data_IF_831803830211
#
_entry.id   IF_831803830211
#
_cell.length_a   1.000
_cell.length_b   1.000
_cell.length_c   1.000
_cell.angle_alpha   90.00
_cell.angle_beta   90.00
_cell.angle_gamma   90.00
#
_symmetry.space_group_name_H-M   'P 1'
#
loop_
_entity.id
_entity.type
_entity.pdbx_description
1 polymer ?
#
# COMPACT_ATOMS: atom_id res chain seq x y z
N UNK A 1 12.84 -8.78 5.22
CA UNK A 1 13.45 -7.46 5.05
C UNK A 1 12.42 -6.23 5.00
N UNK A 2 11.98 -6.18 3.51
CA UNK A 2 10.93 -4.80 3.77
C UNK A 2 9.62 -4.56 4.77
N UNK A 3 9.14 -5.90 4.78
CA UNK A 3 7.88 -6.17 5.78
C UNK A 3 8.29 -5.15 7.54
N UNK A 4 9.10 -5.72 7.74
CA UNK A 4 10.02 -4.96 9.12
C UNK A 4 10.39 -3.37 8.91
N UNK A 5 10.95 -2.91 8.00
CA UNK A 5 11.10 -1.64 7.64
C UNK A 5 9.82 -1.04 7.98
N UNK A 6 9.03 -1.77 7.21
CA UNK A 6 7.22 -0.94 7.17
C UNK A 6 6.50 -0.86 8.42
N UNK A 7 6.69 -2.25 9.33
CA UNK A 7 6.65 -2.26 10.29
C UNK A 7 6.79 -1.31 11.77
N UNK A 8 8.19 -0.88 11.27
CA UNK A 8 9.10 -0.41 12.45
C UNK A 8 8.61 1.29 12.05
N UNK A 9 8.76 1.35 11.18
CA UNK A 9 8.78 3.18 10.38
C UNK A 9 7.35 3.47 10.79
N UNK A 10 6.32 2.65 10.40
CA UNK A 10 5.04 2.48 10.60
C UNK A 10 4.26 2.75 12.04
N UNK A 11 4.86 1.68 12.95
CA UNK A 11 4.76 1.94 14.27
C UNK A 11 5.20 3.31 15.06
N UNK A 12 6.43 3.55 14.70
CA UNK A 12 7.27 4.53 14.65
C UNK A 12 5.95 6.03 14.51
N UNK A 13 5.56 6.07 13.44
CA UNK A 13 4.95 7.42 12.79
C UNK A 13 3.31 7.29 13.74
N UNK A 14 2.92 6.05 13.86
CA UNK A 14 1.43 6.01 14.85
C UNK A 14 1.71 6.01 15.79
N UNK A 15 2.54 5.86 16.52
CA UNK A 15 3.04 6.55 18.30
C UNK A 15 3.40 7.85 18.35
N UNK A 16 3.97 8.57 17.24
CA UNK A 16 4.63 9.37 17.68
C UNK A 16 4.18 10.76 16.87
N UNK A 17 3.31 10.24 15.43
CA UNK A 17 2.79 11.60 14.80
C UNK A 17 1.89 12.44 15.50
N UNK A 18 0.69 11.48 15.67
CA UNK A 18 -0.23 12.29 16.44
C UNK A 18 0.06 13.33 17.83
N UNK A 19 1.24 13.38 18.54
CA UNK A 19 1.36 13.88 19.08
C UNK A 19 2.38 14.95 19.05
N UNK A 20 2.75 15.36 17.98
CA UNK A 20 3.69 15.94 17.73
C UNK A 20 3.01 17.32 16.82
N UNK A 21 3.53 18.25 17.64
CA UNK A 21 3.62 20.11 17.49
C UNK A 21 2.31 20.44 16.32
N UNK A 22 3.24 19.73 14.86
CA UNK A 22 3.14 20.19 13.64
C UNK A 22 1.58 19.92 12.68
N UNK A 23 1.28 18.82 13.80
CA UNK A 23 -0.27 18.67 13.41
C UNK A 23 -0.46 17.91 11.94
N UNK A 24 0.27 16.73 12.30
CA UNK A 24 0.51 15.45 11.33
C UNK A 24 -0.39 14.24 11.24
N UNK A 25 -1.60 14.34 11.93
CA UNK A 25 -2.53 13.34 12.44
C UNK A 25 -2.97 12.46 11.15
N UNK A 26 -3.41 13.46 10.25
CA UNK A 26 -4.18 13.04 9.16
C UNK A 26 -2.87 11.80 8.12
N UNK A 27 -1.26 12.44 8.00
CA UNK A 27 -0.74 11.87 7.19
C UNK A 27 -0.13 10.64 8.25
N UNK A 28 -0.68 10.47 9.47
CA UNK A 28 -0.14 9.08 10.26
C UNK A 28 -0.83 7.97 9.58
N UNK A 29 -2.47 8.35 9.35
CA UNK A 29 -3.31 7.56 8.50
C UNK A 29 -3.02 7.27 7.24
N UNK A 30 -2.83 8.31 6.59
CA UNK A 30 -2.24 7.59 5.68
C UNK A 30 -1.11 6.84 4.80
N UNK A 31 0.02 7.16 5.76
CA UNK A 31 1.02 6.56 6.12
C UNK A 31 2.11 5.84 6.43
N UNK A 32 1.77 6.41 7.87
CA UNK A 32 1.87 5.20 9.53
C UNK A 32 1.13 3.91 9.39
N UNK A 33 -0.31 4.03 9.47
CA UNK A 33 -1.01 3.07 9.76
C UNK A 33 -1.18 2.01 8.77
N UNK A 34 -1.10 2.21 7.13
CA UNK A 34 -0.89 1.88 6.18
C UNK A 34 0.66 0.89 6.16
N UNK A 35 1.56 1.99 6.61
CA UNK A 35 2.89 0.78 6.60
C UNK A 35 2.77 -0.45 7.62
N UNK A 36 2.32 0.08 8.89
CA UNK A 36 2.26 -0.82 10.16
C UNK A 36 1.38 -1.97 9.61
N UNK A 37 -0.11 -1.86 8.73
CA UNK A 37 -0.53 -3.04 8.25
C UNK A 37 -0.09 -3.84 7.69
N UNK A 38 0.40 -2.88 6.68
CA UNK A 38 1.21 -4.13 5.08
C UNK A 38 2.66 -4.44 5.68
N UNK A 39 3.18 -3.52 6.69
CA UNK A 39 4.51 -4.75 7.17
C UNK A 39 4.11 -5.65 7.87
N UNK A 40 3.49 -5.63 8.77
CA UNK A 40 2.79 -7.19 9.55
C UNK A 40 2.38 -7.79 8.95
N UNK A 41 1.39 -7.77 7.41
CA UNK A 41 0.77 -8.29 6.72
C UNK A 41 2.08 -9.21 5.60
N UNK A 42 3.56 -8.89 5.80
CA UNK A 42 4.63 -8.75 5.04
C UNK A 42 5.46 -9.90 5.56
N UNK A 43 5.40 -9.28 6.91
CA UNK A 43 6.28 -10.17 8.08
C UNK A 43 5.30 -11.50 7.97
N UNK A 44 3.94 -11.84 8.31
CA UNK A 44 3.25 -13.12 8.47
C UNK A 44 3.26 -14.03 7.33
N UNK A 45 3.57 -13.03 6.11
CA UNK A 45 3.51 -14.05 4.65
C UNK A 45 5.19 -14.33 4.48
N UNK A 46 5.87 -14.15 4.65
CA UNK A 46 7.51 -14.12 5.04
C UNK A 46 7.62 -15.49 5.53
N UNK A 47 6.82 -14.88 6.89
CA UNK A 47 7.11 -16.16 8.05
C UNK A 47 6.09 -17.52 6.95
N UNK A 48 5.24 -17.63 6.49
CA UNK A 48 4.19 -18.64 6.11
C UNK A 48 4.80 -19.33 5.15
N UNK A 49 5.13 -18.42 3.98
CA UNK A 49 6.21 -19.04 3.40
C UNK A 49 8.00 -19.69 3.41
N UNK A 50 8.19 -19.12 4.45
CA UNK A 50 9.93 -20.12 5.15
C UNK A 50 9.02 -20.96 5.49
N UNK A 51 8.18 -21.15 6.44
CA UNK A 51 7.75 -22.46 7.27
C UNK A 51 6.90 -23.09 6.60
N UNK A 52 5.72 -22.89 5.21
CA UNK A 52 5.31 -24.04 4.68
C UNK A 52 5.78 -23.80 2.87
N UNK A 53 6.64 -23.42 2.36
CA UNK A 53 7.07 -23.37 1.37
C UNK A 53 7.35 -24.71 0.48
N UNK A 54 8.02 -25.42 1.27
CA UNK A 54 8.45 -27.02 0.58
C UNK A 54 6.98 -27.20 0.24
N UNK A 55 6.19 -27.63 1.14
CA UNK A 55 4.97 -28.14 1.11
C UNK A 55 3.85 -27.55 -0.02
N UNK A 56 4.07 -26.07 -0.25
CA UNK A 56 3.41 -25.34 -1.52
C UNK A 56 3.77 -25.74 -2.59
N UNK A 57 5.35 -25.94 -2.49
CA UNK A 57 6.19 -26.57 -4.03
C UNK A 57 5.78 -27.73 -4.20
N UNK A 58 5.66 -28.74 -3.81
CA UNK A 58 5.97 -29.86 -3.64
C UNK A 58 4.39 -30.47 -4.05
N UNK A 59 3.38 -29.88 -3.75
CA UNK A 59 1.75 -29.80 -4.68
C UNK A 59 1.49 -29.86 -6.04
N UNK A 60 0.77 -30.79 -6.06
CA UNK A 60 0.25 -31.39 -7.37
C UNK A 60 -0.73 -29.65 -7.78
N UNK A 61 -1.14 -28.96 -6.87
CA UNK A 61 -1.38 -27.59 -7.23
C UNK A 61 -0.94 -26.18 -5.94
N UNK A 62 -0.02 -26.05 -6.35
CA UNK A 62 0.88 -25.14 -5.48
C UNK A 62 -0.14 -24.02 -5.24
N UNK A 63 -0.48 -23.22 -6.29
CA UNK A 63 -1.68 -22.09 -5.99
C UNK A 63 -2.81 -22.57 -5.15
N UNK A 64 -3.49 -23.63 -5.22
CA UNK A 64 -4.71 -23.92 -4.47
C UNK A 64 -4.29 -24.19 -3.04
N UNK A 65 -2.97 -24.85 -2.90
CA UNK A 65 -2.52 -24.82 -1.45
C UNK A 65 -1.79 -23.67 -0.63
N UNK A 66 -1.25 -22.67 -1.38
CA UNK A 66 -1.03 -21.01 -1.32
C UNK A 66 -2.71 -20.91 -0.93
N UNK A 67 -3.88 -20.71 -1.13
CA UNK A 67 -4.75 -20.12 -1.11
C UNK A 67 -5.44 -20.65 0.32
N UNK A 68 -5.27 -21.96 0.03
CA UNK A 68 -5.79 -22.24 0.99
C UNK A 68 -5.21 -21.68 2.50
N UNK A 69 -4.15 -21.36 2.30
CA UNK A 69 -3.01 -21.17 3.86
C UNK A 69 -3.28 -19.94 4.04
N UNK A 70 -3.00 -18.73 3.01
CA UNK A 70 -2.93 -17.50 3.16
C UNK A 70 -4.96 -16.96 3.32
N UNK A 71 -5.90 -18.04 3.34
CA UNK A 71 -7.07 -17.42 3.22
C UNK A 71 -7.23 -16.54 4.68
N UNK A 72 -7.19 -17.19 5.95
CA UNK A 72 -7.29 -16.15 7.06
C UNK A 72 -6.80 -14.93 6.92
N UNK A 73 -5.32 -14.71 6.29
CA UNK A 73 -4.97 -13.37 6.54
C UNK A 73 -5.24 -12.86 5.30
N UNK A 74 -6.29 -13.15 4.68
CA UNK A 74 -6.80 -12.59 3.49
C UNK A 74 -7.87 -11.59 3.60
N UNK A 75 -8.46 -11.49 4.73
CA UNK A 75 -9.82 -10.88 5.55
C UNK A 75 -8.63 -9.26 5.80
N UNK A 76 -7.63 -9.67 6.39
CA UNK A 76 -7.01 -8.31 6.79
C UNK A 76 -6.57 -7.58 5.35
N UNK A 77 -6.37 -8.22 4.81
CA UNK A 77 -5.63 -7.43 3.13
C UNK A 77 -6.98 -7.14 2.46
N UNK A 78 -8.03 -7.37 2.75
CA UNK A 78 -9.27 -6.49 2.08
C UNK A 78 -9.97 -5.58 2.80
N UNK A 79 -9.74 -5.58 4.37
CA UNK A 79 -9.80 -4.57 5.32
C UNK A 79 -9.05 -3.70 5.02
N UNK A 80 -7.30 -3.63 4.88
CA UNK A 80 -6.41 -2.37 4.10
C UNK A 80 -6.73 -2.20 3.12
N UNK A 81 -7.61 -3.14 2.06
CA UNK A 81 -8.17 -2.81 0.60
C UNK A 81 -8.95 -1.80 0.51
N UNK A 82 -9.90 -2.12 1.62
CA UNK A 82 -11.12 -0.92 1.78
C UNK A 82 -10.55 0.69 2.24
N UNK A 83 -9.47 0.24 3.23
CA UNK A 83 -8.62 1.32 3.98
C UNK A 83 -7.79 2.22 2.77
N UNK A 84 -7.56 1.16 2.15
CA UNK A 84 -6.66 2.09 0.72
C UNK A 84 -7.64 2.81 -0.05
N UNK A 85 -8.84 2.27 -0.71
CA UNK A 85 -9.95 2.78 -1.37
C UNK A 85 -10.51 4.57 -0.35
N UNK A 86 -10.46 4.51 1.04
CA UNK A 86 -11.13 5.42 1.62
C UNK A 86 -10.26 6.64 1.87
N UNK A 87 -8.84 6.51 1.47
CA UNK A 87 -7.44 7.20 1.70
C UNK A 87 -7.65 7.80 0.38
N UNK A 88 -8.06 7.19 -0.65
CA UNK A 88 -8.17 7.43 -2.33
C UNK A 88 -9.53 8.55 -2.25
N UNK A 89 -10.43 8.35 -1.51
CA UNK A 89 -11.49 9.33 -1.84
C UNK A 89 -11.32 10.08 -0.72
N UNK A 90 -11.14 10.43 0.03
CA UNK A 90 -10.00 11.77 1.21
C UNK A 90 -9.37 12.51 0.30
N UNK A 91 -8.52 11.47 -0.31
CA UNK A 91 -7.44 12.52 -1.31
C UNK A 91 -7.86 13.39 -2.12
N UNK A 92 -8.54 12.69 -2.38
CA UNK A 92 -9.59 13.46 -4.00
C UNK A 92 -10.43 14.24 -3.32
N UNK A 93 -11.38 14.20 -2.13
CA UNK A 93 -12.13 15.37 -1.88
C UNK A 93 -11.40 16.46 -0.88
N UNK A 94 -10.44 16.11 -0.18
CA UNK A 94 -9.42 17.27 0.73
C UNK A 94 -8.32 17.44 0.00
N UNK A 95 -8.23 16.92 -0.73
CA UNK A 95 -6.60 17.17 -1.81
C UNK A 95 -5.21 17.02 -0.96
N UNK A 96 -4.89 15.83 -0.07
CA UNK A 96 -4.32 15.84 1.00
C UNK A 96 -2.91 16.00 0.39
N UNK A 97 -2.45 15.98 -1.30
CA UNK A 97 -1.42 15.09 -1.55
C UNK A 97 -0.92 16.46 -2.64
N UNK A 98 -1.70 17.86 -2.31
CA UNK A 98 -0.72 18.50 -3.35
C UNK A 98 0.45 19.32 -2.44
N UNK A 99 1.61 19.13 -3.22
CA UNK A 99 2.39 19.86 -2.92
C UNK A 99 2.79 21.35 -3.02
N UNK A 100 3.30 21.34 -1.74
CA UNK A 100 3.43 22.69 -1.66
C UNK A 100 4.79 23.67 -2.72
N UNK A 101 4.42 25.02 -3.01
CA UNK A 101 5.19 25.18 -3.82
C UNK A 101 6.89 25.09 -4.03
N UNK A 102 7.35 25.24 -2.50
CA UNK A 102 8.77 25.53 -1.92
C UNK A 102 9.49 23.76 -2.47
N UNK A 103 8.46 23.18 -3.03
CA UNK A 103 9.08 21.80 -3.30
C UNK A 103 9.47 21.47 -4.70
N UNK A 104 11.20 20.72 -5.16
CA UNK A 104 11.29 20.77 -6.13
C UNK A 104 10.26 20.07 -6.95
N UNK A 105 10.36 19.90 -8.48
CA UNK A 105 9.71 19.20 -9.12
C UNK A 105 7.80 19.30 -9.05
N UNK A 106 7.23 18.68 -7.79
CA UNK A 106 6.09 19.13 -7.40
C UNK A 106 5.43 19.72 -7.24
N UNK A 107 6.14 20.84 -6.30
CA UNK A 107 5.97 22.44 -6.04
C UNK A 107 5.65 23.42 -7.70
N UNK A 108 6.03 22.95 -9.39
CA UNK A 108 5.91 23.04 -10.08
C UNK A 108 3.80 23.07 -10.68
N UNK A 109 3.65 22.09 -10.01
CA UNK A 109 2.55 21.91 -10.21
C UNK A 109 1.05 22.55 -9.17
N UNK A 110 1.67 23.25 -8.37
CA UNK A 110 1.56 23.47 -7.04
C UNK A 110 -0.10 24.41 -7.59
N UNK A 111 -0.16 25.42 -8.25
CA UNK A 111 -1.44 25.81 -9.42
C UNK A 111 -2.41 25.11 -9.73
N UNK A 112 -1.85 23.47 -9.85
CA UNK A 112 -3.01 22.87 -10.19
C UNK A 112 -3.29 21.15 -8.90
N UNK A 113 -3.34 21.79 -7.34
CA UNK A 113 -3.32 21.20 -6.31
C UNK A 113 -4.51 19.67 -6.95
N UNK A 114 -5.06 19.75 -7.51
CA UNK A 114 -5.96 18.55 -7.75
C UNK A 114 -6.00 17.69 -8.66
N UNK A 115 -4.36 18.23 -9.76
CA UNK A 115 -3.96 17.05 -10.26
C UNK A 115 -2.81 16.07 -9.87
N UNK A 116 -1.92 16.60 -9.49
CA UNK A 116 -1.46 15.46 -7.57
C UNK A 116 -2.13 14.91 -6.64
N UNK A 117 -3.34 15.30 -6.80
CA UNK A 117 -3.71 14.56 -4.97
C UNK A 117 -4.66 13.86 -6.08
N UNK A 118 -5.26 13.98 -7.33
CA UNK A 118 -5.86 12.91 -8.31
C UNK A 118 -4.82 11.89 -8.24
N UNK A 119 -3.67 11.96 -9.32
CA UNK A 119 -2.76 10.98 -9.24
C UNK A 119 -2.09 10.04 -8.32
N UNK A 120 -1.84 10.65 -7.03
CA UNK A 120 -1.58 9.76 -5.82
C UNK A 120 -2.71 9.07 -5.60
N UNK A 121 -3.84 10.17 -5.15
CA UNK A 121 -5.13 8.82 -4.73
C UNK A 121 -5.51 7.93 -5.83
N UNK A 122 -5.17 7.67 -7.24
CA UNK A 122 -5.43 6.46 -7.88
C UNK A 122 -4.52 5.58 -7.92
N UNK A 123 -3.04 6.18 -7.33
CA UNK A 123 -1.96 4.91 -6.85
C UNK A 123 -2.74 4.06 -5.79
N UNK A 124 -3.26 4.62 -4.77
CA UNK A 124 -3.82 4.55 -3.28
C UNK A 124 -5.11 3.59 -3.99
N UNK A 125 -6.10 4.05 -4.75
CA UNK A 125 -7.13 3.12 -4.94
C UNK A 125 -6.60 2.15 -6.20
N UNK A 126 -5.35 2.21 -6.71
CA UNK A 126 -5.30 0.60 -7.15
C UNK A 126 -4.84 -0.26 -7.14
N UNK A 127 -3.67 0.26 -5.52
CA UNK A 127 -3.19 -1.06 -4.37
C UNK A 127 -4.51 -1.69 -3.76
N UNK A 128 -5.45 -0.38 -3.32
CA UNK A 128 -6.65 -0.89 -2.55
C UNK A 128 -7.35 -1.74 -3.62
N UNK A 129 -7.05 -1.92 -4.58
CA UNK A 129 -8.07 -2.75 -5.83
C UNK A 129 -7.50 -3.88 -5.45
N UNK A 130 -6.00 -3.86 -5.53
CA UNK A 130 -5.38 -5.15 -6.20
C UNK A 130 -5.56 -5.97 -4.02
N UNK A 131 -5.56 -5.21 -3.56
CA UNK A 131 -6.04 -5.61 -2.21
C UNK A 131 -6.82 -6.79 -1.96
N UNK A 132 -7.98 -6.22 -2.43
CA UNK A 132 -9.15 -6.45 -2.43
C UNK A 132 -9.65 -8.18 -3.44
N UNK A 133 -8.83 -7.66 -4.75
CA UNK A 133 -8.91 -8.56 -5.51
C UNK A 133 -8.20 -10.03 -5.08
N UNK A 134 -6.83 -9.83 -4.20
CA UNK A 134 -6.15 -10.49 -3.92
C UNK A 134 -7.30 -11.54 -2.82
N UNK A 135 -8.16 -10.87 -2.42
CA UNK A 135 -8.98 -11.65 -1.16
C UNK A 135 -10.16 -12.71 -1.87
N UNK A 136 -10.35 -11.66 -3.07
CA UNK A 136 -11.32 -12.95 -3.97
C UNK A 136 -10.54 -13.55 -4.54
N UNK A 137 -8.84 -13.79 -5.21
CA UNK A 137 -8.20 -14.47 -5.72
C UNK A 137 -7.71 -15.65 -4.65
N UNK A 138 -7.39 -15.67 -3.60
CA UNK A 138 -7.25 -16.62 -2.71
C UNK A 138 -8.83 -17.53 -2.25
N UNK A 139 -9.90 -17.51 -2.95
CA UNK A 139 -11.18 -18.29 -2.87
C UNK A 139 -11.48 -18.69 -3.83
N UNK A 140 -11.36 -19.90 -3.76
CA UNK A 140 -11.61 -20.94 -5.15
C UNK A 140 -13.60 -20.55 -5.11
N UNK A 141 -13.86 -20.40 -6.58
CA UNK A 141 -15.32 -20.46 -6.70
C UNK A 141 -16.09 -21.40 -6.42
N UNK A 142 -17.42 -21.54 -6.29
CA UNK A 142 -18.36 -22.88 -6.42
C UNK A 142 -18.07 -24.61 -6.78
N UNK A 143 -16.93 -24.53 -7.45
CA UNK A 143 -16.57 -25.35 -8.03
C UNK A 143 -15.24 -25.60 -7.70
N UNK A 144 -14.97 -25.21 -7.13
CA UNK A 144 -13.53 -25.10 -6.42
C UNK A 144 -11.94 -25.08 -7.15
N UNK A 145 -12.84 -23.89 -8.53
CA UNK A 145 -11.62 -23.54 -9.26
C UNK A 145 -10.86 -22.29 -9.26
N UNK A 146 -9.73 -21.77 -9.33
CA UNK A 146 -9.26 -20.33 -9.32
C UNK A 146 -9.42 -19.29 -10.37
N UNK A 147 -10.40 -18.39 -10.61
CA UNK A 147 -10.33 -17.65 -11.18
C UNK A 147 -9.01 -16.71 -11.56
N UNK A 148 -8.30 -17.08 -12.79
CA UNK A 148 -7.68 -16.99 -13.52
C UNK A 148 -6.84 -15.27 -13.71
N UNK A 149 -8.63 -14.97 -14.23
CA UNK A 149 -8.57 -13.62 -14.31
C UNK A 149 -8.53 -12.56 -13.19
N UNK A 150 -9.07 -13.13 -12.06
CA UNK A 150 -8.79 -12.25 -11.06
C UNK A 150 -7.42 -12.24 -10.06
N UNK A 151 -7.13 -13.62 -9.96
CA UNK A 151 -5.55 -13.53 -10.09
C UNK A 151 -4.84 -12.37 -10.45
N UNK A 152 -4.52 -12.63 -11.89
CA UNK A 152 -4.09 -11.64 -12.95
C UNK A 152 -3.89 -10.50 -12.68
N UNK A 153 -5.76 -9.94 -12.53
CA UNK A 153 -6.05 -8.49 -12.04
C UNK A 153 -5.22 -8.24 -10.87
N UNK A 154 -5.17 -8.78 -9.98
CA UNK A 154 -4.74 -8.62 -8.44
C UNK A 154 -2.85 -8.32 -8.58
N UNK A 155 -2.33 -8.93 -9.53
CA UNK A 155 -1.07 -8.80 -9.76
C UNK A 155 -0.49 -8.03 -10.43
N UNK A 156 -1.31 -7.55 -11.28
CA UNK A 156 -0.79 -6.13 -12.21
C UNK A 156 -1.87 -5.00 -11.34
N UNK A 157 -2.47 -4.60 -10.45
CA UNK A 157 -2.99 -3.76 -9.89
C UNK A 157 -1.71 -3.50 -8.35
N UNK A 158 -1.13 -4.43 -7.83
CA UNK A 158 -0.15 -4.79 -6.81
C UNK A 158 0.56 -4.43 -7.40
N UNK A 159 1.69 -4.53 -8.53
CA UNK A 159 2.97 -4.47 -9.29
C UNK A 159 2.47 -3.29 -9.91
N UNK A 160 1.82 -2.57 -10.51
CA UNK A 160 1.91 -1.25 -10.90
C UNK A 160 1.66 -0.65 -9.79
N UNK A 161 1.10 -0.43 -8.94
CA UNK A 161 1.10 0.20 -7.70
C UNK A 161 2.15 0.65 -7.04
N UNK A 162 2.80 -0.62 -6.82
CA UNK A 162 3.92 -1.03 -6.54
C UNK A 162 5.28 0.17 -6.74
N UNK A 163 5.54 -0.56 -8.14
CA UNK A 163 6.44 0.25 -9.12
C UNK A 163 6.15 1.79 -8.44
N UNK A 164 5.01 2.27 -8.97
CA UNK A 164 4.81 4.00 -8.99
C UNK A 164 5.17 3.98 -7.51
N UNK A 165 4.53 3.74 -6.28
CA UNK A 165 5.18 4.25 -4.59
C UNK A 165 6.84 3.90 -5.06
N UNK A 166 6.94 2.92 -5.61
CA UNK A 166 8.56 2.84 -5.26
C UNK A 166 9.32 3.88 -6.16
N UNK A 167 8.81 4.36 -7.11
CA UNK A 167 9.63 5.54 -8.04
C UNK A 167 9.80 6.63 -6.86
N UNK A 168 7.82 7.01 -7.12
CA UNK A 168 7.47 7.81 -6.05
C UNK A 168 8.44 8.31 -5.06
N UNK A 169 8.26 6.85 -4.46
CA UNK A 169 9.31 7.03 -2.72
C UNK A 169 10.61 7.16 -3.00
N UNK A 170 11.60 7.16 -4.02
CA UNK A 170 12.96 7.44 -4.58
C UNK A 170 12.79 9.12 -4.80
N UNK A 171 11.91 9.25 -5.51
CA UNK A 171 11.51 10.56 -5.99
C UNK A 171 11.76 12.06 -4.60
N UNK A 172 11.22 11.50 -4.06
CA UNK A 172 10.35 12.23 -2.78
C UNK A 172 12.01 12.31 -1.77
N UNK A 173 12.60 11.79 -1.41
CA UNK A 173 14.00 12.10 -0.97
C UNK A 173 14.73 13.21 -1.54
N UNK A 174 14.73 13.66 -2.84
CA UNK A 174 14.88 14.81 -3.53
C UNK A 174 14.06 15.81 -3.09
N UNK A 175 12.85 15.77 -3.21
CA UNK A 175 12.09 16.75 -3.06
C UNK A 175 11.83 17.20 -1.52
N UNK A 176 11.92 16.14 -0.91
CA UNK A 176 11.82 16.56 0.56
C UNK A 176 12.91 17.18 1.11
N UNK A 177 14.44 16.92 0.76
CA UNK A 177 15.81 17.50 0.59
C UNK A 177 15.27 18.82 0.40
N UNK A 178 14.91 19.31 -1.02
CA UNK A 178 15.00 20.72 -1.59
C UNK A 178 13.95 21.48 -0.88
N UNK A 179 12.82 20.94 -0.31
CA UNK A 179 11.66 21.48 0.44
C UNK A 179 12.56 22.02 1.70
N UNK A 180 13.13 21.27 2.38
CA UNK A 180 13.60 21.57 3.38
C UNK A 180 14.55 22.99 3.12
N UNK A 181 15.37 22.38 1.96
CA UNK A 181 16.37 23.75 1.81
C UNK A 181 15.97 25.24 1.46
N UNK A 182 14.44 24.93 0.47
CA UNK A 182 13.77 26.00 0.09
C UNK A 182 12.62 26.58 1.16
N UNK A 183 12.84 26.25 2.44
CA UNK A 183 12.05 26.84 3.47
C UNK A 183 12.80 27.12 4.32
N UNK A 184 14.31 27.08 4.77
CA UNK A 184 15.02 27.54 5.52
C UNK A 184 15.78 29.26 5.01
#
# INVERSE_FOLDING_TARGET
>A
MTGLIQTLTGLHMSLTWPLAAGGFPFDNIIFGETCLGFGVLLLAASFILWKRGDRILASSSPFHTFARIARPVSIFALAMGLALLAIMCAGMVYQFFAAPPQEPISGSFAAYPWLESIALSAVFGLAGVGAILFFAAVRPDARGQVRGGVVSAAYWCLVISGVIFMLFGAMNFYTHIGLVVNTM
#
